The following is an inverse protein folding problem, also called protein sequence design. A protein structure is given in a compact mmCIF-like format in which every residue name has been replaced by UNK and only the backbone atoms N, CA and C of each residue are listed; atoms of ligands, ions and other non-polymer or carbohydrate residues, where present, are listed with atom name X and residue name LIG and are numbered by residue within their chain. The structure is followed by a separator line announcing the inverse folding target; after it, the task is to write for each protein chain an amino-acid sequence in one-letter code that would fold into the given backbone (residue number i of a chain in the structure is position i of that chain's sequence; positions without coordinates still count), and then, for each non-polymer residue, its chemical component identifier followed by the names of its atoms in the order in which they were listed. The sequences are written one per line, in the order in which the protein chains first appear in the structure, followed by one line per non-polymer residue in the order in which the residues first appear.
data_IF_032039621989
#
_entry.id   IF_032039621989
#
_cell.length_a   1.000
_cell.length_b   1.000
_cell.length_c   1.000
_cell.angle_alpha   90.00
_cell.angle_beta   90.00
_cell.angle_gamma   90.00
#
_symmetry.space_group_name_H-M   'P 1'
#
loop_
_entity.id
_entity.type
_entity.pdbx_description
1 polymer ?
#
# COMPACT_ATOMS: atom_id res chain seq x y z
N UNK A 1 0.26 -1.57 49.50
CA UNK A 1 -0.89 -1.92 47.96
C UNK A 1 0.28 -1.33 47.29
N UNK A 2 0.60 -1.55 46.42
CA UNK A 2 1.00 -0.86 44.92
C UNK A 2 0.18 -1.20 43.78
N UNK A 3 -1.13 -0.19 43.72
CA UNK A 3 -1.92 -0.30 42.25
C UNK A 3 -1.36 0.19 41.13
N UNK A 4 -0.28 -0.90 40.36
CA UNK A 4 -0.23 -0.75 39.16
C UNK A 4 -1.65 -0.68 37.86
N UNK A 5 -1.73 0.54 37.87
CA UNK A 5 -3.07 0.93 36.93
C UNK A 5 -2.16 0.96 35.49
N UNK A 6 -2.68 -0.61 35.08
CA UNK A 6 -1.96 -1.26 33.90
C UNK A 6 -2.71 -0.03 32.47
N UNK A 7 -1.61 0.57 31.75
CA UNK A 7 -2.35 1.58 31.05
C UNK A 7 -2.57 0.24 29.84
N UNK A 8 -4.04 -0.03 29.53
CA UNK A 8 -4.59 -0.53 28.43
C UNK A 8 -4.97 0.59 27.87
N UNK A 9 -3.89 0.55 26.42
CA UNK A 9 -4.20 0.80 25.23
C UNK A 9 -5.43 0.32 24.55
N UNK A 10 -6.20 0.96 24.91
CA UNK A 10 -7.60 0.71 23.95
C UNK A 10 -7.22 0.80 22.68
N UNK A 11 -6.71 -0.20 21.27
CA UNK A 11 -6.62 -0.32 20.23
C UNK A 11 -7.83 0.20 19.77
N UNK A 12 -8.12 1.17 18.58
CA UNK A 12 -9.39 1.89 18.37
C UNK A 12 -9.38 0.39 17.03
N UNK A 13 -10.09 -0.49 17.50
CA UNK A 13 -10.46 -1.56 16.44
C UNK A 13 -11.07 -1.35 15.20
N UNK A 14 -10.69 -0.83 13.87
CA UNK A 14 -11.07 -0.30 12.81
C UNK A 14 -12.27 -1.18 12.67
N UNK A 15 -13.46 -0.01 11.61
CA UNK A 15 -14.96 -0.98 11.18
C UNK A 15 -14.70 -1.87 10.68
N UNK A 16 -13.92 -2.30 9.71
CA UNK A 16 -13.16 -3.35 9.40
C UNK A 16 -13.38 -4.86 10.20
N UNK A 17 -12.79 -4.43 11.27
CA UNK A 17 -12.49 -6.03 12.06
C UNK A 17 -14.17 -5.90 13.17
N UNK A 18 -14.81 -4.44 13.37
CA UNK A 18 -16.44 -4.69 14.17
C UNK A 18 -17.02 -5.35 13.35
N UNK A 19 -17.24 -5.61 12.20
CA UNK A 19 -18.45 -5.92 11.91
C UNK A 19 -18.53 -7.05 10.53
N UNK A 20 -17.32 -7.99 11.18
CA UNK A 20 -17.27 -9.16 10.17
C UNK A 20 -18.64 -10.56 10.22
N UNK A 21 -18.72 -10.33 9.25
CA UNK A 21 -20.08 -11.30 8.75
C UNK A 21 -19.87 -13.10 8.96
N UNK A 22 -20.63 -13.82 8.82
CA UNK A 22 -19.84 -15.72 9.21
C UNK A 22 -19.05 -15.65 8.16
N UNK A 23 -18.98 -15.08 6.82
CA UNK A 23 -18.18 -15.21 5.57
C UNK A 23 -17.51 -13.89 4.90
N UNK A 24 -17.23 -13.57 5.75
CA UNK A 24 -16.45 -12.51 5.74
C UNK A 24 -15.04 -12.43 5.95
N UNK A 25 -13.98 -12.30 5.62
CA UNK A 25 -12.82 -12.47 6.03
C UNK A 25 -11.43 -11.22 6.20
N UNK A 26 -10.64 -11.28 7.24
CA UNK A 26 -9.83 -10.02 7.09
C UNK A 26 -8.44 -10.38 6.77
N UNK A 27 -8.27 -9.65 5.63
CA UNK A 27 -6.62 -9.92 4.89
C UNK A 27 -5.85 -8.96 5.32
N UNK A 28 -4.66 -9.16 4.92
CA UNK A 28 -3.58 -8.17 5.31
C UNK A 28 -3.34 -7.29 3.25
N UNK A 29 -3.20 -6.42 3.63
CA UNK A 29 -2.85 -5.51 2.50
C UNK A 29 -1.35 -4.82 2.62
N UNK A 30 -0.15 -4.81 1.38
CA UNK A 30 1.27 -4.69 1.47
C UNK A 30 1.39 -3.99 0.38
N UNK A 31 2.30 -2.60 0.44
CA UNK A 31 2.50 -1.67 -0.64
C UNK A 31 3.97 -3.19 -1.14
N UNK A 32 4.33 -3.04 -2.10
CA UNK A 32 5.38 -3.74 -2.82
C UNK A 32 6.13 -3.23 -4.13
N UNK A 33 7.50 -3.13 -4.16
CA UNK A 33 7.82 -2.70 -5.72
C UNK A 33 8.59 -4.23 -5.89
N UNK A 34 8.56 -4.52 -7.51
CA UNK A 34 9.35 -5.48 -7.94
C UNK A 34 10.96 -5.30 -8.50
N UNK A 35 11.77 -5.69 -7.89
CA UNK A 35 13.26 -5.27 -8.40
C UNK A 35 13.60 -6.87 -9.05
N UNK A 36 13.81 -7.04 -10.68
CA UNK A 36 14.60 -7.53 -11.75
C UNK A 36 15.74 -7.65 -11.96
N UNK A 37 17.02 -6.94 -10.95
CA UNK A 37 17.87 -6.74 -11.48
C UNK A 37 18.94 -7.45 -11.03
N UNK A 38 18.47 -8.46 -9.94
CA UNK A 38 19.10 -10.08 -9.80
C UNK A 38 18.07 -11.27 -10.29
N UNK A 39 18.70 -12.10 -11.11
CA UNK A 39 17.96 -13.11 -12.19
C UNK A 39 16.76 -14.13 -10.93
N UNK A 40 16.95 -13.40 -9.26
CA UNK A 40 15.15 -14.16 -8.30
C UNK A 40 14.87 -12.14 -8.32
N UNK A 41 13.25 -12.69 -8.67
CA UNK A 41 12.06 -11.84 -8.54
C UNK A 41 12.61 -11.64 -6.98
N UNK A 42 12.39 -10.14 -6.83
CA UNK A 42 12.34 -10.14 -5.16
C UNK A 42 11.25 -9.13 -4.83
N UNK A 43 10.22 -9.19 -3.77
CA UNK A 43 9.48 -8.33 -3.37
C UNK A 43 10.04 -7.49 -2.14
N UNK A 44 9.72 -6.15 -2.23
CA UNK A 44 10.10 -5.39 -1.52
C UNK A 44 9.03 -4.53 -1.09
N UNK A 45 8.27 -5.02 0.22
CA UNK A 45 7.33 -4.44 0.75
C UNK A 45 7.98 -2.98 1.34
N UNK A 46 7.26 -1.82 1.09
CA UNK A 46 7.24 -0.43 1.96
C UNK A 46 5.95 0.14 2.02
N UNK A 47 5.67 1.10 2.71
CA UNK A 47 4.52 2.29 3.41
C UNK A 47 3.83 1.60 4.61
N UNK A 48 2.91 1.98 4.89
CA UNK A 48 2.31 1.16 5.95
C UNK A 48 0.80 0.41 5.45
N UNK A 49 1.47 -1.03 5.60
CA UNK A 49 0.31 -1.90 5.63
C UNK A 49 -1.46 -1.79 6.37
N UNK A 50 -2.15 -2.11 5.79
CA UNK A 50 -3.42 -2.49 6.57
C UNK A 50 -4.38 -3.19 6.40
N UNK A 51 -5.42 -3.61 6.91
CA UNK A 51 -6.06 -4.58 6.94
C UNK A 51 -7.47 -3.84 5.84
N UNK A 52 -8.09 -4.90 5.37
CA UNK A 52 -9.05 -5.12 4.45
C UNK A 52 -10.58 -6.08 5.05
N UNK A 53 -11.75 -5.29 4.81
CA UNK A 53 -12.54 -7.13 5.56
C UNK A 53 -12.97 -7.31 3.63
N UNK A 54 -13.13 -8.63 3.31
CA UNK A 54 -13.77 -9.10 2.17
C UNK A 54 -14.55 -9.92 2.42
N UNK A 55 -15.37 -10.17 1.24
CA UNK A 55 -16.41 -11.03 1.20
C UNK A 55 -16.27 -12.33 0.91
N UNK A 56 -17.17 -13.56 0.80
CA UNK A 56 -17.05 -14.43 -0.37
C UNK A 56 -16.76 -14.52 -1.65
N UNK A 57 -17.66 -13.23 -2.03
CA UNK A 57 -17.87 -13.14 -3.23
C UNK A 57 -17.59 -12.20 -4.17
N UNK A 58 -16.88 -11.52 -3.31
CA UNK A 58 -16.16 -10.20 -3.40
C UNK A 58 -15.14 -9.89 -4.83
N UNK A 59 -15.15 -9.44 -6.17
CA UNK A 59 -13.88 -9.62 -7.14
C UNK A 59 -13.04 -8.44 -6.96
N UNK A 60 -12.16 -8.66 -7.42
CA UNK A 60 -10.80 -7.65 -7.37
C UNK A 60 -11.36 -6.31 -7.63
N UNK A 61 -12.28 -5.84 -8.83
CA UNK A 61 -13.17 -4.88 -9.62
C UNK A 61 -13.10 -3.94 -8.01
N UNK A 62 -14.47 -4.98 -7.14
CA UNK A 62 -14.93 -4.27 -6.31
C UNK A 62 -13.81 -4.20 -4.66
N UNK A 63 -12.93 -4.76 -4.90
CA UNK A 63 -12.04 -4.90 -3.67
C UNK A 63 -10.91 -3.12 -4.57
N UNK A 64 -10.72 -3.19 -5.49
CA UNK A 64 -9.88 -2.14 -5.68
C UNK A 64 -10.36 -0.68 -5.24
N UNK A 65 -11.91 -0.72 -5.86
CA UNK A 65 -12.53 0.65 -5.54
C UNK A 65 -12.41 0.88 -3.84
N UNK A 66 -12.56 -0.21 -2.98
CA UNK A 66 -12.47 0.47 -1.74
C UNK A 66 -11.60 0.66 -0.96
N UNK A 67 -10.72 -0.04 -1.74
CA UNK A 67 -8.86 0.35 -1.72
C UNK A 67 -8.94 1.59 -2.32
N UNK A 68 -9.12 2.33 -3.20
CA UNK A 68 -8.74 3.36 -3.73
C UNK A 68 -9.11 4.24 -3.14
N UNK A 69 -10.46 4.71 -2.29
CA UNK A 69 -11.13 5.41 -2.20
C UNK A 69 -10.95 5.28 -0.34
N UNK A 70 -10.19 4.39 0.30
CA UNK A 70 -9.30 4.04 1.40
C UNK A 70 -8.21 4.74 1.45
N UNK A 71 -7.38 4.95 0.46
CA UNK A 71 -6.00 5.10 0.10
C UNK A 71 -6.19 6.86 -0.65
N UNK A 72 -7.30 7.29 -1.06
CA UNK A 72 -7.46 8.12 -1.52
C UNK A 72 -6.14 8.85 -2.31
N UNK A 73 -6.00 7.77 -3.91
CA UNK A 73 -4.84 7.82 -4.73
C UNK A 73 -6.03 7.92 -5.76
N UNK A 74 -5.94 9.36 -6.83
CA UNK A 74 -6.00 10.03 -8.13
C UNK A 74 -5.94 8.49 -8.85
N UNK A 75 -7.34 8.68 -9.39
CA UNK A 75 -7.31 7.15 -10.74
C UNK A 75 -6.37 6.81 -11.53
N UNK A 76 -5.65 8.25 -12.12
CA UNK A 76 -5.22 8.22 -13.09
C UNK A 76 -3.05 7.38 -12.58
N UNK A 77 -2.92 7.39 -10.95
CA UNK A 77 -2.17 6.45 -10.34
C UNK A 77 -2.51 5.91 -10.01
N UNK A 78 -3.40 4.90 -9.63
CA UNK A 78 -4.33 3.54 -9.45
C UNK A 78 -4.51 2.80 -10.06
N UNK A 79 -4.96 3.21 -11.34
CA UNK A 79 -5.01 2.72 -12.95
C UNK A 79 -3.82 1.90 -13.08
N UNK A 80 -2.44 2.07 -12.64
CA UNK A 80 -1.06 1.43 -13.19
C UNK A 80 -0.43 1.25 -12.03
N UNK A 81 -1.44 0.70 -11.13
CA UNK A 81 -1.00 -0.47 -10.03
C UNK A 81 -1.25 -1.80 -10.48
N UNK A 82 -0.73 -2.77 -9.99
CA UNK A 82 -1.44 -4.22 -10.05
C UNK A 82 -1.57 -4.93 -9.15
N UNK A 83 -1.50 -5.36 -8.72
CA UNK A 83 -2.83 -6.43 -7.69
C UNK A 83 -2.41 -7.69 -7.55
N UNK A 84 -1.86 -8.52 -6.50
CA UNK A 84 -1.40 -9.92 -6.65
C UNK A 84 -1.41 -10.37 -5.40
N UNK A 85 -1.85 -11.90 -5.18
CA UNK A 85 -1.75 -12.66 -3.90
C UNK A 85 -0.26 -12.93 -3.83
N UNK A 86 0.43 -12.95 -2.41
CA UNK A 86 1.72 -13.35 -2.20
C UNK A 86 1.38 -14.50 -1.45
N UNK A 87 2.40 -15.22 -1.83
CA UNK A 87 2.37 -16.42 -1.30
C UNK A 87 4.18 -17.06 -1.05
N UNK A 88 4.67 -17.24 -0.42
CA UNK A 88 5.78 -17.51 0.37
C UNK A 88 7.16 -16.31 -0.91
N UNK A 89 6.48 -15.19 -0.82
CA UNK A 89 7.19 -13.99 -2.05
C UNK A 89 7.11 -14.64 -3.10
N UNK A 90 6.09 -15.29 -3.46
CA UNK A 90 6.01 -15.35 -5.05
C UNK A 90 4.71 -14.42 -5.11
N UNK A 91 4.77 -13.66 -6.29
CA UNK A 91 3.53 -12.81 -6.32
C UNK A 91 3.00 -13.60 -7.72
N UNK A 92 0.97 -13.85 -7.41
CA UNK A 92 0.02 -14.50 -8.30
C UNK A 92 -0.77 -13.02 -8.75
N UNK A 93 -0.56 -12.74 -9.81
CA UNK A 93 -0.98 -11.70 -10.27
C UNK A 93 -3.02 -11.80 -10.73
N UNK A 94 -3.81 -11.00 -10.28
CA UNK A 94 -5.14 -11.20 -10.27
C UNK A 94 -5.69 -10.18 -11.21
N UNK A 95 -6.44 -10.79 -12.33
CA UNK A 95 -7.51 -9.78 -13.01
C UNK A 95 -8.82 -9.48 -11.92
N UNK A 96 -9.41 -8.44 -12.41
CA UNK A 96 -10.63 -7.87 -12.08
C UNK A 96 -11.72 -9.04 -11.88
N UNK A 97 -12.11 -9.73 -12.53
CA UNK A 97 -12.90 -10.82 -12.10
C UNK A 97 -12.99 -12.04 -10.73
N UNK A 98 -11.59 -12.11 -10.49
CA UNK A 98 -10.68 -13.12 -9.53
C UNK A 98 -11.99 -12.87 -8.02
N UNK A 99 -12.44 -14.07 -8.01
CA UNK A 99 -12.82 -13.75 -6.66
C UNK A 99 -11.69 -13.96 -5.50
N UNK A 100 -11.51 -12.55 -4.34
CA UNK A 100 -10.32 -12.47 -3.36
C UNK A 100 -10.29 -13.59 -2.55
N UNK A 101 -11.33 -13.63 -1.93
CA UNK A 101 -11.38 -14.83 -0.98
C UNK A 101 -11.01 -16.08 -1.11
N UNK A 102 -11.48 -16.57 -2.19
CA UNK A 102 -10.97 -17.99 -3.14
C UNK A 102 -9.35 -18.19 -2.65
N UNK A 103 -8.37 -17.09 -2.72
CA UNK A 103 -7.13 -17.65 -2.69
C UNK A 103 -6.76 -17.51 -1.53
N UNK A 104 -7.48 -16.81 -0.36
CA UNK A 104 -6.85 -16.94 0.47
C UNK A 104 -7.67 -18.64 1.90
N UNK A 105 -8.35 -19.05 0.77
CA UNK A 105 -8.91 -20.27 1.69
C UNK A 105 -8.02 -21.47 2.06
N UNK A 106 -7.14 -21.98 1.95
CA UNK A 106 -6.19 -22.63 2.55
C UNK A 106 -5.09 -22.34 4.18
N UNK A 107 -5.84 -23.22 4.91
CA UNK A 107 -5.69 -23.67 6.13
C UNK A 107 -4.16 -24.36 5.78
N UNK A 108 -3.42 -23.75 6.92
CA UNK A 108 -1.80 -23.94 7.53
C UNK A 108 -1.47 -23.29 8.32
N UNK A 109 -1.19 -24.09 9.97
CA UNK A 109 -0.99 -23.66 11.24
C UNK A 109 0.16 -22.31 11.20
N UNK A 110 1.19 -22.37 10.21
CA UNK A 110 2.23 -21.61 10.25
C UNK A 110 2.41 -20.65 8.90
N UNK A 111 1.38 -20.84 8.07
CA UNK A 111 1.20 -19.78 6.63
C UNK A 111 0.32 -18.65 6.52
N UNK A 112 -0.61 -18.51 7.84
CA UNK A 112 -1.38 -17.41 7.40
C UNK A 112 -0.73 -16.17 7.60
N UNK A 113 0.82 -15.71 8.13
CA UNK A 113 1.10 -14.39 7.99
C UNK A 113 1.94 -14.30 6.61
N UNK A 114 2.19 -14.99 5.82
CA UNK A 114 2.93 -15.05 4.38
C UNK A 114 2.18 -15.14 3.41
N UNK A 115 0.34 -15.21 3.64
CA UNK A 115 -0.37 -14.60 2.51
C UNK A 115 -0.67 -13.64 2.50
N UNK A 116 -0.67 -12.56 1.54
CA UNK A 116 -1.47 -11.05 1.66
C UNK A 116 -1.73 -10.50 0.28
N UNK A 117 -2.71 -9.89 0.32
CA UNK A 117 -3.04 -8.77 -1.26
C UNK A 117 -2.09 -7.60 -1.26
N UNK A 118 -1.32 -7.71 -2.33
CA UNK A 118 0.35 -6.59 -2.59
C UNK A 118 0.00 -5.95 -3.95
N UNK A 119 0.07 -4.86 -3.51
CA UNK A 119 -0.08 -3.58 -4.50
C UNK A 119 1.17 -3.46 -4.66
N UNK A 120 1.00 -3.56 -5.96
CA UNK A 120 2.81 -3.13 -6.56
C UNK A 120 2.67 -1.66 -7.29
N UNK A 121 3.49 -0.99 -6.63
CA UNK A 121 3.71 0.47 -7.36
C UNK A 121 4.74 1.16 -7.09
N UNK A 122 5.15 2.37 -7.70
CA UNK A 122 6.32 2.53 -7.24
C UNK A 122 6.59 3.25 -5.81
N UNK A 123 7.15 3.63 -5.17
CA UNK A 123 7.52 4.69 -3.90
C UNK A 123 7.01 5.70 -4.18
N UNK A 124 5.96 6.23 -3.94
CA UNK A 124 5.76 7.84 -4.45
C UNK A 124 5.65 8.48 -3.00
N UNK A 125 6.11 8.18 -1.89
CA UNK A 125 6.60 8.98 -0.87
C UNK A 125 7.94 9.78 -1.14
N UNK A 126 8.85 8.82 -1.32
CA UNK A 126 10.24 9.45 -1.81
C UNK A 126 9.91 10.93 -2.40
N UNK A 127 9.29 10.68 -4.06
CA UNK A 127 8.93 11.61 -4.74
C UNK A 127 8.32 13.09 -3.97
N UNK A 128 7.51 12.68 -3.20
CA UNK A 128 7.17 14.03 -2.68
C UNK A 128 7.94 14.55 -1.72
N UNK A 129 8.86 13.94 -0.97
CA UNK A 129 9.70 14.42 -0.60
C UNK A 129 10.67 15.75 -1.30
N UNK A 130 10.70 14.73 -2.54
CA UNK A 130 11.72 15.83 -3.14
C UNK A 130 11.39 17.07 -4.15
N UNK A 131 9.33 16.77 -4.08
CA UNK A 131 8.98 17.77 -4.92
C UNK A 131 8.41 18.77 -3.93
N UNK A 132 7.93 19.07 -2.79
CA UNK A 132 7.99 19.75 -1.37
C UNK A 132 9.16 20.22 -1.21
N UNK A 133 10.29 20.28 -1.52
CA UNK A 133 11.49 20.91 -1.62
C UNK A 133 11.90 21.58 -2.89
N UNK A 134 10.86 21.08 -3.95
CA UNK A 134 11.85 22.19 -5.08
C UNK A 134 10.49 23.58 -5.15
N UNK A 135 9.14 23.40 -4.47
CA UNK A 135 8.56 24.30 -4.11
C UNK A 135 9.03 25.49 -3.64
N UNK A 136 10.11 25.71 -2.80
CA UNK A 136 10.70 26.36 -1.48
C UNK A 136 11.97 27.45 -2.95
N UNK A 137 12.29 26.54 -3.72
CA UNK A 137 13.08 27.17 -4.74
C UNK A 137 12.78 27.90 -6.24
N UNK A 138 11.29 28.78 -6.13
CA UNK A 138 11.73 29.75 -7.11
C UNK A 138 12.02 31.55 -6.62
N UNK A 139 13.45 30.88 -7.15
CA UNK A 139 14.08 32.98 -7.28
C UNK A 139 13.46 33.40 -8.45
N UNK A 140 12.64 34.03 -8.83
CA UNK A 140 11.95 35.22 -9.25
C UNK A 140 12.84 35.46 -10.69
N UNK A 141 12.60 35.51 -11.39
CA UNK A 141 13.09 35.94 -13.40
C UNK A 141 12.96 37.48 -13.26
N UNK A 142 14.23 38.17 -13.51
CA UNK A 142 14.40 39.11 -13.98
C UNK A 142 15.77 40.08 -14.04
N UNK A 143 16.29 40.44 -15.50
CA UNK A 143 17.18 40.94 -16.11
C UNK A 143 18.57 41.79 -16.04
N UNK A 144 19.55 41.07 -16.06
CA UNK A 144 20.95 41.32 -16.98
C UNK A 144 21.17 42.69 -16.87
N UNK A 145 23.13 42.42 -16.71
CA UNK A 145 23.99 43.43 -17.52
C UNK A 145 24.40 44.62 -16.40
N UNK A 146 26.15 44.33 -16.08
CA UNK A 146 26.67 45.32 -16.68
C UNK A 146 28.21 44.54 -16.61
N UNK A 147 28.63 45.42 -17.74
CA UNK A 147 30.22 45.45 -18.53
C UNK A 147 31.13 45.43 -17.36
N UNK A 148 32.27 44.95 -17.57
CA UNK A 148 33.30 44.96 -16.95
C UNK A 148 34.21 46.52 -17.36
N UNK A 149 35.23 46.42 -16.24
CA UNK A 149 36.48 47.22 -16.81
C UNK A 149 37.09 46.93 -15.62
N UNK A 150 38.53 46.14 -15.76
CA UNK A 150 39.77 47.21 -15.60
C UNK A 150 39.85 48.17 -14.58
N UNK A 151 40.90 47.90 -13.94
CA UNK A 151 42.56 47.97 -14.53
C UNK A 151 42.90 47.33 -12.99
#
# INVERSE_FOLDING_TARGET
MINTGRYVRRRQIPEEEKNLGPHDQLIHIYHFTKDGSQNQMQVQNFGVPFFLKISERETLAEVKVRIQKKLQVPNDEFSKWKFAFLSLGRPDYLQDYDIVSSRFQRRDIYGAWEQYLGLEHSDSAAKRAYATNQHHMEMIPGPILLLGLGV
#
